data_IF_818661859036
#
_entry.id   IF_818661859036
#
_cell.length_a   1.000
_cell.length_b   1.000
_cell.length_c   1.000
_cell.angle_alpha   90.00
_cell.angle_beta   90.00
_cell.angle_gamma   90.00
#
_symmetry.space_group_name_H-M   'P 1'
#
loop_
_entity.id
_entity.type
_entity.pdbx_description
1 polymer ?
#
# COMPACT_ATOMS: atom_id res chain seq x y z
N UNK A 1 -3.70 -7.38 2.72
CA UNK A 1 -3.15 -8.55 1.86
C UNK A 1 -2.57 -9.76 2.67
N UNK A 2 -2.96 -10.30 3.66
CA UNK A 2 -2.64 -10.99 4.60
C UNK A 2 -3.79 -12.39 5.25
N UNK A 3 -3.40 -13.54 4.79
CA UNK A 3 -4.75 -14.04 5.26
C UNK A 3 -5.53 -14.18 3.74
N UNK A 4 -6.87 -14.88 4.18
CA UNK A 4 -8.14 -14.71 3.79
C UNK A 4 -9.19 -13.54 4.65
N UNK A 5 -9.38 -12.50 3.95
CA UNK A 5 -10.04 -11.81 4.60
C UNK A 5 -10.06 -10.44 3.63
N UNK A 6 -11.52 -10.90 2.84
CA UNK A 6 -11.91 -10.33 2.00
C UNK A 6 -12.11 -9.20 1.58
N UNK A 7 -13.02 -8.70 3.04
CA UNK A 7 -13.93 -7.50 3.78
C UNK A 7 -12.31 -6.36 4.36
N UNK A 8 -11.81 -7.19 4.71
CA UNK A 8 -9.96 -5.92 5.18
C UNK A 8 -10.10 -4.81 4.74
N UNK A 9 -10.49 -4.54 2.55
CA UNK A 9 -10.19 -3.35 2.53
C UNK A 9 -11.70 -2.24 2.82
N UNK A 10 -12.97 -2.56 2.98
CA UNK A 10 -13.72 -1.94 3.17
C UNK A 10 -13.70 -1.46 4.59
N UNK A 11 -13.45 -2.55 4.80
CA UNK A 11 -13.22 -2.08 6.88
C UNK A 11 -12.06 -0.93 7.33
N UNK A 12 -11.20 -0.91 6.49
CA UNK A 12 -9.75 -0.06 6.69
C UNK A 12 -10.51 1.33 6.23
N UNK A 13 -11.47 1.56 5.06
CA UNK A 13 -11.74 2.74 4.97
C UNK A 13 -12.88 3.47 5.20
N UNK A 14 -13.86 2.39 6.08
CA UNK A 14 -15.01 2.69 7.26
C UNK A 14 -14.01 3.38 8.31
N UNK A 15 -12.45 2.76 8.69
CA UNK A 15 -11.65 3.22 9.72
C UNK A 15 -10.99 4.50 9.83
N UNK A 16 -10.45 4.37 8.23
CA UNK A 16 -9.89 6.28 7.72
C UNK A 16 -11.04 7.43 7.92
N UNK A 17 -12.34 6.78 8.15
CA UNK A 17 -13.14 8.20 8.21
C UNK A 17 -13.38 8.25 9.68
N UNK A 18 -13.23 6.96 10.49
CA UNK A 18 -13.37 7.32 11.99
C UNK A 18 -12.27 8.11 12.31
N UNK A 19 -10.53 8.15 11.71
CA UNK A 19 -9.77 8.97 12.06
C UNK A 19 -9.41 10.11 11.48
N UNK A 20 -10.00 10.77 10.26
CA UNK A 20 -10.33 12.27 9.74
C UNK A 20 -10.93 12.95 10.53
N UNK A 21 -10.40 13.71 10.85
CA UNK A 21 -9.60 15.36 12.03
C UNK A 21 -9.20 14.91 13.36
N UNK A 22 -9.04 13.90 13.33
CA UNK A 22 -8.00 13.17 14.54
C UNK A 22 -6.87 12.95 14.52
N UNK A 23 -6.27 12.12 13.17
CA UNK A 23 -4.78 11.91 13.56
C UNK A 23 -4.26 12.21 12.28
N UNK A 24 -5.14 12.37 10.89
CA UNK A 24 -5.25 13.54 9.80
C UNK A 24 -5.75 14.16 9.24
N UNK A 25 -5.84 15.69 8.71
CA UNK A 25 -7.09 16.21 8.29
C UNK A 25 -6.55 16.49 6.34
N UNK A 26 -7.78 15.94 5.41
CA UNK A 26 -7.86 15.96 4.26
C UNK A 26 -9.16 16.48 4.10
N UNK A 27 -9.11 17.44 2.90
CA UNK A 27 -10.43 17.48 2.51
C UNK A 27 -11.07 16.87 1.66
N UNK A 28 -12.36 16.72 1.71
CA UNK A 28 -13.27 16.20 0.70
C UNK A 28 -12.68 14.64 -0.11
N UNK A 29 -11.90 16.10 -1.30
CA UNK A 29 -11.92 15.26 -2.67
C UNK A 29 -10.45 14.51 -2.35
N UNK A 30 -9.28 14.82 -1.48
CA UNK A 30 -8.47 13.98 -0.87
C UNK A 30 -8.65 12.94 -0.15
N UNK A 31 -9.35 12.94 0.86
CA UNK A 31 -10.26 11.53 1.50
C UNK A 31 -11.07 10.61 1.07
N UNK A 32 -11.81 11.41 -0.80
CA UNK A 32 -12.68 10.60 -1.14
C UNK A 32 -11.60 9.54 -1.97
N UNK A 33 -10.39 10.08 -2.18
CA UNK A 33 -9.35 9.09 -3.04
C UNK A 33 -8.45 8.00 -1.99
N UNK A 34 -7.94 8.46 -0.54
CA UNK A 34 -7.85 7.37 0.48
C UNK A 34 -8.69 6.36 0.88
N UNK A 35 -10.14 6.75 0.63
CA UNK A 35 -11.02 5.83 0.78
C UNK A 35 -11.44 4.92 0.01
N UNK A 36 -11.32 5.52 -1.12
CA UNK A 36 -11.45 4.37 -2.20
C UNK A 36 -10.12 3.33 -2.45
N UNK A 37 -8.82 4.05 -2.16
CA UNK A 37 -8.01 3.46 -2.30
C UNK A 37 -7.55 2.01 -1.10
N UNK A 38 -8.62 2.22 -0.28
CA UNK A 38 -8.66 1.22 0.96
C UNK A 38 -9.31 0.55 1.26
N UNK A 39 -10.54 0.96 0.54
CA UNK A 39 -11.61 0.23 0.21
C UNK A 39 -11.63 -1.15 -1.28
N UNK A 40 -11.38 -0.58 -2.09
CA UNK A 40 -10.53 -1.41 -3.44
C UNK A 40 -9.57 -2.26 -3.70
N UNK A 41 -8.25 -2.21 -2.64
CA UNK A 41 -7.12 -2.81 -3.28
C UNK A 41 -7.50 -4.00 -3.50
N UNK A 42 -7.98 -4.82 -2.26
CA UNK A 42 -8.26 -6.66 -2.60
C UNK A 42 -8.53 -6.79 -4.11
N UNK A 43 -9.90 -6.37 -4.35
CA UNK A 43 -11.09 -7.04 -4.83
C UNK A 43 -10.60 -6.19 -6.80
N UNK A 44 -10.40 -5.21 -6.86
CA UNK A 44 -10.66 -4.18 -7.86
C UNK A 44 -8.94 -4.23 -8.64
N UNK A 45 -9.71 -4.45 -10.10
CA UNK A 45 -7.64 -4.75 -10.56
C UNK A 45 -6.90 -3.23 -10.84
N UNK A 46 -8.08 -2.19 -11.74
CA UNK A 46 -7.65 -1.03 -12.42
C UNK A 46 -8.61 -0.31 -11.54
N UNK A 47 -7.26 1.08 -11.87
CA UNK A 47 -8.38 2.68 -11.52
C UNK A 47 -8.19 3.65 -11.97
N UNK A 48 -8.82 4.49 -12.88
CA UNK A 48 -8.01 5.60 -14.18
C UNK A 48 -7.52 6.58 -12.68
N UNK A 49 -8.07 6.85 -11.67
CA UNK A 49 -6.98 7.91 -10.81
C UNK A 49 -6.06 6.95 -10.84
N UNK A 50 -4.98 8.03 -11.43
CA UNK A 50 -3.49 7.93 -10.99
C UNK A 50 -2.91 7.41 -9.44
N UNK A 51 -3.95 8.54 -8.49
CA UNK A 51 -2.97 8.10 -7.27
C UNK A 51 -4.02 6.78 -6.18
N UNK A 52 -4.38 6.43 -6.73
CA UNK A 52 -5.99 5.07 -6.38
C UNK A 52 -5.06 3.97 -7.59
N UNK A 53 -4.56 3.83 -8.23
CA UNK A 53 -3.85 2.91 -8.90
C UNK A 53 -2.55 2.86 -8.70
N UNK A 54 -1.63 3.81 -7.88
CA UNK A 54 -0.42 3.78 -7.37
C UNK A 54 -0.44 3.42 -5.95
N UNK A 55 -1.30 3.49 -5.25
CA UNK A 55 -1.56 2.71 -3.73
C UNK A 55 -1.57 1.13 -4.46
N UNK A 56 -2.99 0.92 -4.90
CA UNK A 56 -3.22 -0.68 -4.96
C UNK A 56 -1.66 -1.58 -5.91
N UNK A 57 -0.43 -0.71 -6.94
CA UNK A 57 0.43 -1.01 -7.35
C UNK A 57 1.20 -1.45 -6.08
N UNK A 58 1.38 -0.60 -5.41
CA UNK A 58 2.39 -0.59 -4.13
C UNK A 58 1.85 -1.15 -3.30
N UNK A 59 0.63 -1.74 -2.75
CA UNK A 59 0.42 -3.17 -2.28
C UNK A 59 0.35 -4.14 -2.83
N UNK A 60 0.60 -4.46 -3.91
CA UNK A 60 0.65 -5.85 -4.85
C UNK A 60 2.34 -6.11 -5.14
N UNK A 61 3.04 -4.66 -5.32
CA UNK A 61 4.61 -5.05 -4.78
C UNK A 61 5.21 -5.35 -3.65
N UNK A 62 4.23 -5.11 -2.69
CA UNK A 62 5.13 -5.86 -1.27
C UNK A 62 4.58 -6.87 -1.02
N UNK A 63 3.61 -7.78 -1.92
CA UNK A 63 3.70 -9.31 -1.66
C UNK A 63 4.92 -10.21 -1.57
N UNK A 64 5.76 -9.98 -1.64
CA UNK A 64 6.79 -10.51 -1.55
C UNK A 64 7.49 -10.97 0.40
N UNK A 65 7.00 -10.30 0.87
CA UNK A 65 6.57 -10.22 2.45
C UNK A 65 6.24 -11.36 2.82
N UNK A 66 4.86 -11.83 1.96
CA UNK A 66 4.18 -13.03 1.98
C UNK A 66 4.65 -14.30 1.26
N UNK A 67 5.60 -13.68 0.66
CA UNK A 67 6.20 -15.01 -0.33
C UNK A 67 5.42 -15.13 -1.85
N UNK A 68 5.35 -13.83 -2.17
CA UNK A 68 4.14 -13.87 -3.51
C UNK A 68 4.90 -13.11 -4.60
N UNK A 69 5.65 -13.50 -5.08
CA UNK A 69 5.92 -13.11 -6.39
C UNK A 69 5.07 -11.99 -7.06
N UNK A 70 5.32 -10.46 -7.29
CA UNK A 70 4.30 -9.55 -8.02
C UNK A 70 4.24 -9.76 -9.68
N UNK A 71 3.07 -10.19 -10.17
CA UNK A 71 3.12 -10.61 -11.66
C UNK A 71 2.19 -9.17 -12.56
N UNK A 72 3.36 -8.33 -13.48
CA UNK A 72 2.95 -7.62 -14.33
C UNK A 72 1.23 -7.19 -14.36
N UNK A 73 0.88 -8.56 -14.97
CA UNK A 73 -0.28 -8.58 -15.34
C UNK A 73 -1.30 -8.27 -14.04
N UNK A 74 -0.95 -7.86 -12.72
CA UNK A 74 -2.05 -7.32 -12.07
C UNK A 74 -1.50 -5.76 -11.30
N UNK A 75 -0.72 -5.09 -12.17
CA UNK A 75 0.03 -3.94 -11.94
C UNK A 75 -0.71 -2.99 -12.94
N UNK A 76 -1.43 -2.02 -12.30
CA UNK A 76 -1.52 -0.94 -13.32
C UNK A 76 -0.87 -0.01 -14.04
N UNK A 77 0.04 0.66 -13.60
CA UNK A 77 0.75 1.36 -14.07
C UNK A 77 1.81 1.07 -14.87
N UNK A 78 2.22 1.62 -15.90
CA UNK A 78 3.54 1.29 -16.55
C UNK A 78 4.66 1.48 -15.98
N UNK A 79 4.85 2.18 -15.02
CA UNK A 79 6.10 2.33 -13.96
C UNK A 79 6.08 0.99 -13.07
N UNK A 80 5.00 0.72 -12.80
CA UNK A 80 5.20 -0.46 -12.00
C UNK A 80 5.39 -1.91 -12.34
N UNK A 81 5.07 -2.17 -13.85
CA UNK A 81 4.68 -2.87 -14.52
C UNK A 81 5.80 -3.34 -15.20
N UNK A 82 7.36 -2.83 -14.80
CA UNK A 82 8.39 -2.70 -15.20
C UNK A 82 9.41 -3.47 -14.33
N UNK A 83 9.91 -4.72 -15.18
CA UNK A 83 10.96 -5.69 -15.04
C UNK A 83 11.73 -5.17 -13.59
N UNK A 84 12.60 -4.67 -13.48
CA UNK A 84 13.23 -3.47 -12.87
C UNK A 84 12.88 -3.48 -11.21
N UNK A 85 11.32 -2.87 -11.76
CA UNK A 85 10.68 -1.99 -10.13
C UNK A 85 10.15 -3.56 -9.43
N UNK A 86 9.21 -4.37 -10.43
CA UNK A 86 8.84 -5.55 -9.76
C UNK A 86 9.94 -6.03 -9.47
N UNK A 87 10.93 -6.49 -9.56
CA UNK A 87 12.37 -7.51 -9.04
C UNK A 87 13.08 -6.62 -8.08
N UNK A 88 13.08 -5.14 -7.77
CA UNK A 88 13.56 -4.57 -6.97
C UNK A 88 12.35 -4.75 -5.49
N UNK A 89 10.85 -4.30 -5.91
CA UNK A 89 9.95 -4.25 -4.65
C UNK A 89 10.31 -5.85 -4.13
N UNK A 90 9.78 -6.67 -5.19
CA UNK A 90 10.15 -8.38 -4.35
C UNK A 90 10.95 -8.56 -3.43
N UNK A 91 12.53 -8.09 -4.17
CA UNK A 91 13.65 -8.09 -3.16
C UNK A 91 13.77 -7.31 -1.87
N UNK A 92 13.09 -6.30 -2.02
CA UNK A 92 13.31 -5.14 -1.12
C UNK A 92 12.12 -6.20 0.44
N UNK A 93 10.91 -6.62 -0.18
CA UNK A 93 9.88 -6.96 0.99
C UNK A 93 10.35 -8.43 1.39
N UNK A 94 10.52 -9.32 0.41
CA UNK A 94 11.13 -11.05 0.79
C UNK A 94 12.12 -10.58 1.85
N UNK A 95 13.27 -9.58 1.78
CA UNK A 95 14.45 -9.63 2.50
C UNK A 95 13.90 -8.80 3.73
N UNK A 96 12.79 -8.41 4.05
CA UNK A 96 12.56 -7.33 5.06
C UNK A 96 13.27 -5.94 5.01
N UNK A 97 13.80 -5.60 3.55
CA UNK A 97 14.43 -4.42 3.70
C UNK A 97 13.76 -3.27 3.74
N UNK A 98 14.17 -2.39 4.54
CA UNK A 98 13.42 -0.85 5.03
C UNK A 98 14.43 -0.22 4.20
N UNK A 99 14.03 0.78 3.24
CA UNK A 99 14.97 1.99 2.72
C UNK A 99 15.28 2.69 3.99
N UNK A 100 17.22 2.86 3.91
CA UNK A 100 17.32 4.03 4.52
C UNK A 100 16.38 5.11 5.18
N UNK A 101 16.44 5.88 3.49
CA UNK A 101 15.73 7.38 3.66
C UNK A 101 14.25 7.27 4.15
N UNK A 102 13.55 5.85 4.23
CA UNK A 102 12.45 6.18 5.35
C UNK A 102 12.79 5.72 7.05
N UNK A 103 13.71 5.55 6.99
CA UNK A 103 14.03 6.01 8.36
C UNK A 103 14.09 7.44 9.07
N UNK A 104 15.50 7.68 8.14
CA UNK A 104 15.70 8.96 8.07
C UNK A 104 15.03 10.34 7.66
N UNK A 105 14.54 10.38 6.93
CA UNK A 105 13.13 11.71 6.42
C UNK A 105 11.95 11.46 7.02
N UNK A 106 11.31 10.09 7.28
CA UNK A 106 9.91 9.89 8.05
C UNK A 106 10.21 9.74 9.66
N UNK A 107 11.74 10.17 9.83
CA UNK A 107 11.74 10.15 11.31
C UNK A 107 11.14 8.72 12.61
N UNK A 108 11.22 7.56 11.42
CA UNK A 108 10.66 6.29 12.24
C UNK A 108 12.16 5.71 12.80
N UNK A 109 11.56 5.47 14.41
CA UNK A 109 12.54 4.69 15.01
C UNK A 109 11.87 3.44 15.10
N UNK A 110 12.68 2.17 14.55
CA UNK A 110 12.55 1.12 14.39
C UNK A 110 13.22 0.27 15.67
N UNK A 111 13.95 0.93 16.26
CA UNK A 111 14.96 0.25 17.22
C UNK A 111 14.03 0.28 18.68
N UNK A 112 13.22 1.37 19.14
CA UNK A 112 12.41 1.81 20.17
C UNK A 112 10.76 1.59 19.52
N UNK A 113 10.86 1.42 18.98
CA UNK A 113 8.74 0.50 18.32
C UNK A 113 8.83 -1.04 19.22
N UNK A 114 8.46 -1.21 20.58
CA UNK A 114 7.92 -1.98 21.56
C UNK A 114 7.06 -2.91 20.42
N UNK A 115 6.75 -3.96 19.89
CA UNK A 115 6.11 -4.66 19.29
C UNK A 115 4.73 -4.50 19.52
N UNK A 116 3.92 -3.88 19.11
CA UNK A 116 2.42 -4.37 19.04
C UNK A 116 1.56 -5.52 19.27
#
# INVERSE_FOLDING_TARGET
NEMTDPEHGPRAAIFAAELRGIVFDLDDRSFRLLYEACHGHTNERTHPNVTIQTCWDADRLDLGRVGIMPHSDYLGTEAAKKPEIIKWADGRASFGVIPTFVLEEWGIDLANEQAW
#
